data_IF_105527380416
#
_entry.id   IF_105527380416
#
_cell.length_a   1.000
_cell.length_b   1.000
_cell.length_c   1.000
_cell.angle_alpha   90.00
_cell.angle_beta   90.00
_cell.angle_gamma   90.00
#
_symmetry.space_group_name_H-M   'P 1'
#
loop_
_entity.id
_entity.type
_entity.pdbx_description
1 polymer ?
#
# COMPACT_ATOMS: atom_id res chain seq x y z
N UNK A 1 4.24 21.24 -11.02
CA UNK A 1 3.88 20.24 -10.72
C UNK A 1 4.33 18.49 -11.19
N UNK A 2 4.92 17.67 -11.16
CA UNK A 2 5.74 16.31 -12.02
C UNK A 2 4.47 15.34 -11.24
N UNK A 3 3.55 15.44 -11.84
CA UNK A 3 2.41 14.30 -12.25
C UNK A 3 3.94 13.09 -12.88
N UNK A 4 3.41 12.17 -11.49
CA UNK A 4 4.39 10.98 -11.98
C UNK A 4 3.71 9.82 -12.64
N UNK A 5 5.20 9.63 -14.16
CA UNK A 5 4.32 8.84 -14.79
C UNK A 5 3.72 7.54 -14.05
N UNK A 6 3.03 7.36 -15.11
CA UNK A 6 1.41 6.73 -15.00
C UNK A 6 2.40 5.10 -15.36
N UNK A 7 3.32 4.51 -14.06
CA UNK A 7 3.54 2.90 -14.00
C UNK A 7 2.92 2.51 -14.39
N UNK A 8 3.13 1.11 -15.39
CA UNK A 8 1.95 0.32 -15.82
C UNK A 8 2.07 -0.43 -13.77
N UNK A 9 0.98 -0.16 -13.35
CA UNK A 9 0.81 -0.39 -11.94
C UNK A 9 0.42 -1.93 -11.40
N UNK A 10 0.83 -2.59 -11.00
CA UNK A 10 0.12 -4.04 -10.49
C UNK A 10 -1.57 -3.46 -9.56
N UNK A 11 -1.59 -1.85 -9.32
CA UNK A 11 -2.14 -1.74 -8.43
C UNK A 11 -3.01 -0.57 -8.66
N UNK A 12 -4.38 0.46 -8.31
CA UNK A 12 -4.19 1.38 -8.46
C UNK A 12 -4.33 2.70 -7.03
N UNK A 13 -3.66 3.33 -6.80
CA UNK A 13 -3.93 3.65 -5.28
C UNK A 13 -4.94 4.92 -5.16
N UNK A 14 -6.40 4.20 -4.30
CA UNK A 14 -7.47 4.96 -4.16
C UNK A 14 -7.34 5.74 -3.26
N UNK A 15 -6.76 5.55 -2.15
CA UNK A 15 -6.56 6.52 -0.95
C UNK A 15 -5.35 6.52 0.25
N UNK A 16 -4.89 7.62 0.47
CA UNK A 16 -3.73 7.48 1.81
C UNK A 16 -4.43 8.04 2.97
N UNK A 17 -4.92 7.29 3.99
CA UNK A 17 -4.81 7.98 4.88
C UNK A 17 -3.28 8.23 6.12
N UNK A 18 -3.03 9.19 6.55
CA UNK A 18 -1.68 9.32 7.51
C UNK A 18 -2.79 8.94 8.97
N UNK A 19 -2.44 8.08 9.54
CA UNK A 19 -2.22 7.55 10.74
C UNK A 19 -1.38 7.61 12.00
N UNK A 20 -1.59 7.50 13.26
CA UNK A 20 -1.21 8.12 14.26
C UNK A 20 -1.42 7.18 15.44
N UNK A 21 -0.44 6.55 16.30
CA UNK A 21 -0.19 5.57 17.24
C UNK A 21 0.24 5.82 17.94
N UNK A 22 0.42 5.38 19.56
CA UNK A 22 1.31 5.05 20.43
C UNK A 22 1.93 4.06 20.18
N UNK A 23 3.06 4.01 20.39
CA UNK A 23 3.94 2.45 19.95
C UNK A 23 4.36 1.91 21.84
N UNK A 24 4.62 0.89 21.85
CA UNK A 24 4.81 0.08 23.32
C UNK A 24 6.07 0.85 24.25
N UNK A 25 6.93 1.99 23.30
CA UNK A 25 7.75 2.83 23.97
C UNK A 25 6.71 3.78 24.63
N UNK A 26 6.42 4.25 24.04
CA UNK A 26 5.29 5.51 24.36
C UNK A 26 5.86 6.37 23.83
N UNK A 27 6.34 6.24 22.46
CA UNK A 27 6.53 7.18 21.51
C UNK A 27 5.51 7.30 20.27
N UNK A 28 5.12 8.55 19.40
CA UNK A 28 4.58 8.45 18.52
C UNK A 28 5.20 7.60 17.13
N UNK A 29 4.17 6.83 17.07
CA UNK A 29 4.53 6.26 15.48
C UNK A 29 3.33 6.94 14.60
N UNK A 30 4.02 7.16 13.37
CA UNK A 30 3.63 7.40 11.86
C UNK A 30 3.33 6.57 11.33
N UNK A 31 2.15 5.81 10.36
CA UNK A 31 1.68 5.15 9.50
C UNK A 31 0.75 5.37 8.54
N UNK A 32 1.12 5.32 7.06
CA UNK A 32 0.24 5.34 5.78
C UNK A 32 -0.16 4.61 5.64
N UNK A 33 -1.63 4.59 5.80
CA UNK A 33 -3.08 3.62 5.46
C UNK A 33 -2.88 4.04 3.64
N UNK A 34 -2.47 3.28 2.88
CA UNK A 34 -2.53 2.78 0.90
C UNK A 34 -3.90 1.60 1.01
N UNK A 35 -5.07 2.69 0.74
CA UNK A 35 -6.19 1.72 -0.11
C UNK A 35 -5.40 1.45 -1.53
N UNK A 36 -5.69 0.36 -2.02
CA UNK A 36 -5.10 -0.08 -3.06
C UNK A 36 -5.76 -0.39 -3.70
N UNK A 37 -6.28 -0.96 -5.42
CA UNK A 37 -6.83 -1.80 -5.69
C UNK A 37 -6.31 -2.47 -7.06
N UNK A 38 -6.08 -3.74 -6.51
CA UNK A 38 -5.41 -4.78 -7.60
C UNK A 38 -6.02 -4.74 -8.52
N UNK A 39 -5.11 -5.31 -9.77
CA UNK A 39 -5.88 -5.15 -11.83
C UNK A 39 -7.32 -6.22 -11.35
N UNK A 40 -7.15 -7.23 -10.73
CA UNK A 40 -8.36 -7.96 -10.58
C UNK A 40 -9.71 -7.16 -9.97
N UNK A 41 -9.22 -6.20 -9.68
CA UNK A 41 -10.36 -5.33 -8.80
C UNK A 41 -10.53 -5.02 -7.25
N UNK A 42 -9.53 -5.88 -6.59
CA UNK A 42 -9.90 -5.97 -5.17
C UNK A 42 -9.54 -4.60 -4.46
N UNK A 43 -10.07 -4.10 -3.60
CA UNK A 43 -9.49 -2.94 -2.70
C UNK A 43 -9.17 -3.40 -1.67
N UNK A 44 -7.62 -3.34 -1.36
CA UNK A 44 -6.70 -3.91 -0.03
C UNK A 44 -6.76 -2.54 0.53
N UNK A 45 -5.93 -2.48 2.25
CA UNK A 45 -5.77 -1.52 2.71
C UNK A 45 -4.25 -1.83 2.72
N UNK A 46 -2.64 -1.46 2.81
CA UNK A 46 -1.53 -1.73 3.54
C UNK A 46 -0.88 -0.93 4.12
N UNK A 47 -0.60 -0.83 5.17
CA UNK A 47 -0.56 0.10 6.30
C UNK A 47 1.42 -0.12 6.20
N UNK A 48 2.13 1.48 5.76
CA UNK A 48 3.11 1.32 5.82
C UNK A 48 4.01 2.22 6.37
N UNK A 49 4.82 1.63 7.92
CA UNK A 49 5.43 2.89 8.88
C UNK A 49 6.14 3.75 7.68
N UNK A 50 6.45 5.01 8.68
CA UNK A 50 6.41 6.53 8.17
C UNK A 50 8.14 6.46 7.68
N UNK A 51 9.03 5.56 8.07
CA UNK A 51 10.20 5.03 7.93
C UNK A 51 10.43 4.47 6.76
N UNK A 52 9.27 3.59 6.49
CA UNK A 52 9.06 3.01 4.91
C UNK A 52 8.70 3.51 3.77
N UNK A 53 7.97 5.19 4.24
CA UNK A 53 7.25 5.66 3.14
C UNK A 53 8.01 6.29 2.51
N UNK A 54 8.43 5.72 1.52
CA UNK A 54 9.35 6.53 0.89
C UNK A 54 9.10 5.74 -1.02
N UNK A 55 9.21 6.43 -1.78
CA UNK A 55 8.64 5.68 -3.63
C UNK A 55 9.85 4.79 -3.63
N UNK A 56 11.08 4.34 -3.51
CA UNK A 56 11.89 3.18 -3.63
C UNK A 56 11.60 1.84 -2.30
N UNK A 57 10.87 2.32 -1.72
CA UNK A 57 10.02 1.18 -0.88
C UNK A 57 8.55 0.86 -0.75
N UNK A 58 7.67 1.77 -0.30
CA UNK A 58 6.50 1.41 -0.70
C UNK A 58 5.97 1.09 -2.07
N UNK A 59 6.42 1.26 -2.76
CA UNK A 59 6.00 0.85 -4.03
C UNK A 59 6.47 -1.07 -4.63
N UNK A 60 7.65 -0.88 -4.44
CA UNK A 60 7.72 -2.56 -3.72
C UNK A 60 6.35 -3.50 -3.12
N UNK A 61 6.54 -2.40 -1.99
CA UNK A 61 5.84 -3.66 -0.64
C UNK A 61 4.38 -3.19 -1.54
N UNK A 62 3.50 -2.52 -2.07
CA UNK A 62 2.05 -2.35 -2.11
C UNK A 62 1.90 -3.15 -3.84
N UNK A 63 3.25 -3.60 -4.77
CA UNK A 63 2.85 -4.26 -6.08
C UNK A 63 2.86 -5.86 -5.53
N UNK A 64 4.04 -6.00 -4.07
CA UNK A 64 3.79 -7.61 -3.66
C UNK A 64 2.25 -7.55 -3.34
N UNK A 65 1.84 -6.92 -2.29
CA UNK A 65 0.54 -7.60 -2.01
C UNK A 65 -0.96 -7.39 -2.78
N UNK A 66 -0.77 -6.38 -3.86
CA UNK A 66 -1.27 -6.78 -4.43
C UNK A 66 -1.35 -7.97 -5.68
N UNK A 67 -0.17 -8.02 -5.99
CA UNK A 67 0.16 -9.77 -6.21
C UNK A 67 0.09 -10.91 -5.71
N UNK A 68 0.01 -10.80 -4.54
CA UNK A 68 -0.08 -11.93 -3.12
C UNK A 68 -1.89 -12.03 -3.55
N UNK A 69 -2.28 -11.15 -3.33
CA UNK A 69 -3.86 -10.84 -3.06
C UNK A 69 -4.75 -11.32 -4.79
N UNK A 70 -4.18 -11.06 -6.13
CA UNK A 70 -4.38 -11.67 -7.02
C UNK A 70 -4.43 -12.98 -7.24
N UNK A 71 -2.68 -13.25 -6.44
CA UNK A 71 -2.87 -15.23 -6.55
C UNK A 71 -3.51 -15.45 -5.88
N UNK A 72 -4.02 -15.13 -4.42
CA UNK A 72 -5.41 -16.50 -3.98
C UNK A 72 -6.62 -16.10 -4.27
N UNK A 73 -7.44 -14.92 -5.10
CA UNK A 73 -8.13 -15.27 -5.91
C UNK A 73 -8.36 -16.03 -7.10
N UNK A 74 -7.23 -16.74 -7.41
CA UNK A 74 -7.28 -17.44 -8.86
C UNK A 74 -7.36 -19.39 -8.16
N UNK A 75 -6.88 -18.97 -6.45
CA UNK A 75 -6.98 -20.34 -6.34
C UNK A 75 -8.79 -20.49 -5.57
N UNK A 76 -9.40 -19.70 -5.64
CA UNK A 76 -10.65 -19.75 -4.93
C UNK A 76 -12.16 -20.08 -5.83
N UNK A 77 -11.70 -20.68 -7.10
CA UNK A 77 -13.02 -20.83 -8.47
C UNK A 77 -12.52 -22.14 -9.02
#
# INVERSE_FOLDING_TARGET
MAEPKKAITAYEVLKIDELVRIGDSGQVERYYRHQIKTKEGVVISVDIDEKDFTPEKAVPILSKKAQEVDKIKVSSG
#
